data_IF_717784587639
#
_entry.id   IF_717784587639
#
_cell.length_a   1.000
_cell.length_b   1.000
_cell.length_c   1.000
_cell.angle_alpha   90.00
_cell.angle_beta   90.00
_cell.angle_gamma   90.00
#
_symmetry.space_group_name_H-M   'P 1'
#
loop_
_entity.id
_entity.type
_entity.pdbx_description
1 polymer ?
#
# COMPACT_ATOMS: atom_id res chain seq x y z
N UNK A 1 13.44 3.03 -8.38
CA UNK A 1 13.40 3.62 -7.26
C UNK A 1 11.68 4.17 -7.67
N UNK A 2 12.19 5.01 -9.14
CA UNK A 2 10.92 5.82 -9.41
C UNK A 2 9.51 4.84 -9.61
N UNK A 3 9.55 3.66 -10.16
CA UNK A 3 8.62 2.88 -9.95
C UNK A 3 7.27 2.61 -8.72
N UNK A 4 7.91 2.54 -7.36
CA UNK A 4 7.48 2.58 -6.07
C UNK A 4 6.80 3.94 -5.82
N UNK A 5 6.85 4.86 -6.18
CA UNK A 5 6.65 6.04 -5.73
C UNK A 5 5.28 6.45 -6.27
N UNK A 6 4.59 6.16 -7.37
CA UNK A 6 2.90 6.59 -7.82
C UNK A 6 2.31 5.20 -6.74
N UNK A 7 2.49 4.32 -6.31
CA UNK A 7 2.01 3.15 -5.13
C UNK A 7 1.97 3.82 -3.75
N UNK A 8 3.11 4.50 -3.51
CA UNK A 8 3.37 5.16 -2.43
C UNK A 8 3.17 6.41 -2.01
N UNK A 9 3.00 7.24 -2.85
CA UNK A 9 1.88 8.32 -3.26
C UNK A 9 0.26 8.28 -2.80
N UNK A 10 -0.15 7.03 -3.61
CA UNK A 10 -1.72 6.86 -3.50
C UNK A 10 -1.87 5.98 -2.07
N UNK A 11 -1.03 5.28 -1.46
CA UNK A 11 -0.69 5.02 -0.11
C UNK A 11 -1.06 5.87 0.66
N UNK A 12 -0.51 7.06 0.40
CA UNK A 12 -0.01 8.09 1.46
C UNK A 12 -1.33 8.94 1.59
N UNK A 13 -1.80 9.33 0.55
CA UNK A 13 -3.39 9.90 0.03
C UNK A 13 -4.30 9.27 0.64
N UNK A 14 -4.35 7.81 0.58
CA UNK A 14 -5.47 6.97 1.29
C UNK A 14 -6.53 7.01 -0.27
N UNK A 15 -5.55 6.64 -1.48
CA UNK A 15 -6.28 6.58 -2.57
C UNK A 15 -6.26 5.22 -2.91
N UNK A 16 -5.19 4.80 -2.49
CA UNK A 16 -5.04 3.53 -2.86
C UNK A 16 -6.31 2.48 -2.56
N UNK A 17 -6.56 0.96 -3.25
CA UNK A 17 -7.39 0.63 -3.57
C UNK A 17 -7.06 -0.12 -1.93
N UNK A 18 -8.46 -0.70 -1.42
CA UNK A 18 -7.90 -1.89 0.26
C UNK A 18 -7.97 -2.82 0.03
N UNK A 19 -8.58 -3.35 -1.70
CA UNK A 19 -8.73 -4.57 -2.13
C UNK A 19 -7.62 -4.40 -3.77
N UNK A 20 -6.59 -5.38 -3.06
CA UNK A 20 -5.70 -5.58 -4.14
C UNK A 20 -5.52 -7.32 -4.66
N UNK A 21 -5.85 -7.90 -5.66
CA UNK A 21 -5.59 -9.35 -6.11
C UNK A 21 -4.63 -9.40 -7.22
N UNK A 22 -4.22 -10.63 -7.53
CA UNK A 22 -3.56 -11.21 -8.32
C UNK A 22 -3.39 -10.87 -9.68
N UNK A 23 -4.25 -9.93 -10.31
CA UNK A 23 -4.88 -9.48 -11.68
C UNK A 23 -4.84 -7.83 -11.59
N UNK A 24 -4.54 -7.37 -10.50
CA UNK A 24 -4.14 -5.86 -10.64
C UNK A 24 -2.92 -6.25 -10.78
N UNK A 25 -2.93 -4.61 -11.75
CA UNK A 25 -1.41 -3.85 -12.29
C UNK A 25 -0.23 -3.95 -11.61
N UNK A 26 -0.67 -3.74 -10.42
CA UNK A 26 -0.07 -3.17 -9.33
C UNK A 26 0.33 -4.37 -8.14
N UNK A 27 0.00 -5.78 -7.95
CA UNK A 27 -0.07 -6.97 -7.27
C UNK A 27 1.67 -6.98 -7.39
N UNK A 28 2.27 -6.73 -8.41
CA UNK A 28 3.86 -7.90 -8.17
C UNK A 28 4.19 -6.48 -7.50
N UNK A 29 4.57 -4.98 -7.58
CA UNK A 29 4.99 -4.04 -7.06
C UNK A 29 4.30 -3.88 -5.85
N UNK A 30 3.61 -3.98 -5.61
CA UNK A 30 2.98 -4.19 -4.06
C UNK A 30 3.67 -5.35 -3.18
N UNK A 31 3.30 -5.97 -3.93
CA UNK A 31 4.25 -7.36 -3.00
C UNK A 31 5.81 -6.99 -2.93
N UNK A 32 6.17 -6.66 -3.80
CA UNK A 32 7.89 -6.47 -3.55
C UNK A 32 7.79 -5.38 -2.29
N UNK A 33 7.39 -4.88 -2.41
CA UNK A 33 6.87 -3.69 -1.31
C UNK A 33 6.72 -3.86 -0.02
N UNK A 34 5.62 -4.77 -0.01
CA UNK A 34 5.44 -5.49 1.08
C UNK A 34 6.73 -6.64 1.76
N UNK A 35 7.41 -7.44 0.65
CA UNK A 35 8.19 -8.33 0.84
C UNK A 35 9.44 -7.26 1.10
N UNK A 36 9.76 -6.12 0.96
CA UNK A 36 10.74 -5.49 1.18
C UNK A 36 10.49 -4.20 2.38
N UNK A 37 9.38 -4.98 3.41
CA UNK A 37 9.44 -4.00 4.42
C UNK A 37 9.03 -2.68 3.96
N UNK A 38 8.55 -1.92 2.94
CA UNK A 38 8.55 -0.58 2.61
C UNK A 38 6.74 -0.90 3.18
N UNK A 39 5.45 -1.76 3.19
CA UNK A 39 4.26 -0.93 3.72
C UNK A 39 3.83 -2.71 4.24
N UNK A 40 2.96 -2.36 4.92
CA UNK A 40 2.19 -3.60 5.50
C UNK A 40 0.86 -3.22 5.39
N UNK A 41 0.39 -4.82 5.73
CA UNK A 41 -1.53 -5.01 6.14
C UNK A 41 -1.90 -4.90 7.23
N UNK A 42 -2.84 -3.86 7.18
CA UNK A 42 -3.09 -3.79 8.69
C UNK A 42 -4.64 -4.12 8.61
N UNK A 43 -5.00 -4.75 9.94
CA UNK A 43 -6.51 -4.93 10.45
C UNK A 43 -7.50 -3.48 9.82
N UNK A 44 -8.33 -3.35 9.59
CA UNK A 44 -9.31 -2.09 9.73
C UNK A 44 -11.09 -2.33 9.17
N UNK A 45 -11.38 -1.55 9.97
CA UNK A 45 -12.96 -1.37 9.85
C UNK A 45 -13.47 -0.09 9.70
N UNK A 46 -14.82 0.03 8.24
CA UNK A 46 -15.18 1.09 8.01
C UNK A 46 -16.59 1.01 9.56
N UNK A 47 -16.88 2.28 9.29
CA UNK A 47 -18.10 2.83 9.83
C UNK A 47 -19.50 2.16 10.05
N UNK A 48 -19.42 1.55 9.03
CA UNK A 48 -20.66 0.26 9.15
C UNK A 48 -19.97 -0.93 9.55
N UNK A 49 -19.04 -1.38 9.91
CA UNK A 49 -18.53 -2.70 10.47
C UNK A 49 -17.68 -3.56 9.50
N UNK A 50 -17.97 -3.21 8.04
CA UNK A 50 -17.00 -3.82 7.19
C UNK A 50 -15.70 -4.08 7.96
N UNK A 51 -15.20 -5.38 7.91
CA UNK A 51 -13.83 -5.38 7.94
C UNK A 51 -13.29 -5.74 6.69
N UNK A 52 -11.76 -4.91 6.43
CA UNK A 52 -11.30 -5.16 5.80
C UNK A 52 -9.08 -5.11 5.99
N UNK A 53 -8.53 -4.91 4.96
CA UNK A 53 -6.87 -5.35 5.18
C UNK A 53 -6.68 -3.58 4.77
N UNK A 54 -6.48 -2.71 5.09
CA UNK A 54 -5.86 -1.34 4.61
C UNK A 54 -3.98 -1.86 4.63
N UNK A 55 -4.10 -1.10 3.33
CA UNK A 55 -2.19 -0.93 3.28
C UNK A 55 -2.14 0.38 3.74
N UNK A 56 -0.74 0.59 4.50
CA UNK A 56 0.02 1.31 4.97
C UNK A 56 1.51 1.44 4.79
N UNK A 57 2.15 2.40 4.62
CA UNK A 57 3.31 3.04 4.48
C UNK A 57 4.21 3.14 5.70
N UNK A 58 4.89 1.96 5.94
CA UNK A 58 6.00 1.66 7.18
C UNK A 58 6.86 3.17 6.83
N UNK A 59 7.84 3.38 8.21
CA UNK A 59 8.84 4.53 8.14
C UNK A 59 9.88 4.40 6.89
N UNK A 60 10.34 2.58 6.08
CA UNK A 60 11.00 3.11 5.03
C UNK A 60 10.65 2.84 3.95
N UNK A 61 9.13 2.80 3.87
CA UNK A 61 8.42 3.31 2.58
C UNK A 61 8.13 4.66 2.00
N UNK A 62 7.63 5.54 3.67
CA UNK A 62 8.04 7.27 3.05
C UNK A 62 8.88 7.62 2.49
N UNK A 63 9.99 7.10 3.12
CA UNK A 63 11.88 7.88 2.40
C UNK A 63 11.53 7.53 0.37
N UNK A 64 10.31 6.37 0.12
CA UNK A 64 10.05 6.60 -1.24
C UNK A 64 9.63 7.60 -1.83
N UNK A 65 8.56 8.91 -0.47
CA UNK A 65 8.47 10.01 -1.47
C UNK A 65 9.35 11.32 -1.36
N UNK A 66 10.13 11.10 -0.78
CA UNK A 66 11.36 12.07 -0.50
C UNK A 66 12.27 12.34 -1.57
N UNK A 67 12.27 11.03 -2.66
CA UNK A 67 13.15 11.24 -3.83
C UNK A 67 12.09 11.05 -5.36
#
# INVERSE_FOLDING_TARGET
MKAYYPIAESIAEGTFPDCINASHKDFKLLKEMYEGGYVAAVDASDDDGGEFMEIRLLPAGRKLLDY
#
